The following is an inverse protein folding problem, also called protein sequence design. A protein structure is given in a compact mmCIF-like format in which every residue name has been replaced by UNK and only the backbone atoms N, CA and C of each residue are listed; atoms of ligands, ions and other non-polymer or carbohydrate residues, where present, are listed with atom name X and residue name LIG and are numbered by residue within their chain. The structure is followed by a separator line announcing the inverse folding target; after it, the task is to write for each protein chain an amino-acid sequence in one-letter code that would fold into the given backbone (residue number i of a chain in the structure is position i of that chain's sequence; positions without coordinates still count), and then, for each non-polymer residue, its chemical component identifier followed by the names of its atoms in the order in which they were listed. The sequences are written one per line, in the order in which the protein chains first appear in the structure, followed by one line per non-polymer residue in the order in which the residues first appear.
data_IF_434442770181
#
_entry.id   IF_434442770181
#
_cell.length_a   1.000
_cell.length_b   1.000
_cell.length_c   1.000
_cell.angle_alpha   90.00
_cell.angle_beta   90.00
_cell.angle_gamma   90.00
#
_symmetry.space_group_name_H-M   'P 1'
#
loop_
_entity.id
_entity.type
_entity.pdbx_description
1 polymer ?
#
# COMPACT_ATOMS: atom_id res chain seq x y z
N UNK A 1 -7.10 -30.87 -38.62
CA UNK A 1 -6.34 -31.26 -36.84
C UNK A 1 -6.75 -29.88 -36.30
N UNK A 2 -7.86 -29.12 -36.29
CA UNK A 2 -9.20 -28.83 -35.51
C UNK A 2 -9.00 -29.50 -34.23
N UNK A 3 -9.31 -27.90 -33.46
CA UNK A 3 -9.92 -27.48 -32.22
C UNK A 3 -9.58 -28.16 -30.72
N UNK A 4 -8.71 -29.08 -30.86
CA UNK A 4 -8.50 -29.72 -29.71
C UNK A 4 -7.55 -28.93 -28.85
N UNK A 5 -6.67 -28.06 -29.18
CA UNK A 5 -5.58 -27.38 -28.30
C UNK A 5 -6.30 -26.15 -28.11
N UNK A 6 -7.37 -25.77 -28.56
CA UNK A 6 -8.36 -24.34 -27.54
C UNK A 6 -9.22 -24.68 -26.16
N UNK A 7 -9.81 -25.93 -26.58
CA UNK A 7 -10.59 -26.56 -25.48
C UNK A 7 -9.74 -27.15 -24.18
N UNK A 8 -8.61 -27.16 -24.45
CA UNK A 8 -7.77 -27.48 -23.60
C UNK A 8 -7.28 -26.19 -22.30
N UNK A 9 -7.55 -25.04 -23.01
CA UNK A 9 -7.07 -23.87 -22.26
C UNK A 9 -7.98 -23.50 -21.66
N UNK A 10 -9.57 -23.32 -22.40
CA UNK A 10 -10.33 -23.22 -21.31
C UNK A 10 -10.85 -24.15 -20.44
N UNK A 11 -10.29 -25.03 -19.92
CA UNK A 11 -10.74 -26.46 -19.62
C UNK A 11 -9.81 -26.78 -17.91
N UNK A 12 -8.50 -25.67 -18.20
CA UNK A 12 -7.81 -25.91 -17.44
C UNK A 12 -7.31 -24.87 -16.26
N UNK A 13 -8.80 -23.64 -16.46
CA UNK A 13 -8.63 -22.47 -15.90
C UNK A 13 -9.82 -21.99 -15.06
N UNK A 14 -10.01 -23.34 -13.92
CA UNK A 14 -10.99 -22.14 -13.10
C UNK A 14 -10.97 -21.29 -12.42
N UNK A 15 -9.49 -21.28 -11.84
CA UNK A 15 -8.89 -20.10 -11.26
C UNK A 15 -8.78 -18.31 -11.94
N UNK A 16 -10.84 -18.19 -11.70
CA UNK A 16 -10.82 -16.92 -11.70
C UNK A 16 -10.34 -16.58 -9.69
N UNK A 17 -9.43 -16.85 -9.55
CA UNK A 17 -9.35 -16.58 -7.65
C UNK A 17 -7.80 -15.68 -7.48
N UNK A 18 -8.47 -14.59 -7.36
CA UNK A 18 -7.82 -13.31 -6.58
C UNK A 18 -6.67 -13.43 -8.11
N UNK A 19 -6.87 -11.99 -8.36
CA UNK A 19 -5.71 -10.90 -8.97
C UNK A 19 -5.44 -10.50 -7.46
N UNK A 20 -4.33 -10.95 -6.45
CA UNK A 20 -3.87 -11.12 -5.86
C UNK A 20 -2.89 -10.09 -6.93
N UNK A 21 -2.51 -8.83 -6.76
CA UNK A 21 -1.79 -7.63 -7.44
C UNK A 21 -0.72 -7.98 -6.73
N UNK A 22 0.40 -9.43 -7.18
CA UNK A 22 1.39 -9.51 -7.00
C UNK A 22 2.15 -8.07 -7.13
N UNK A 23 2.32 -7.31 -6.24
CA UNK A 23 3.22 -5.80 -6.12
C UNK A 23 4.63 -6.61 -6.87
N UNK A 24 4.82 -6.57 -8.37
CA UNK A 24 5.85 -7.14 -8.85
C UNK A 24 7.52 -7.32 -7.85
N UNK A 25 7.53 -8.00 -6.99
CA UNK A 25 8.62 -8.21 -5.75
C UNK A 25 8.18 -8.09 -4.53
N UNK A 26 7.40 -7.47 -3.64
CA UNK A 26 6.80 -7.27 -2.61
C UNK A 26 6.17 -8.86 -2.64
N UNK A 27 6.78 -9.97 -1.79
CA UNK A 27 5.67 -10.84 -1.26
C UNK A 27 5.11 -11.41 -0.38
N UNK A 28 5.93 -11.00 0.76
CA UNK A 28 5.49 -11.12 2.18
C UNK A 28 4.24 -9.73 2.59
N UNK A 29 5.07 -8.59 2.20
CA UNK A 29 3.84 -7.30 2.65
C UNK A 29 2.91 -7.44 1.60
N UNK A 30 1.89 -7.38 2.79
CA UNK A 30 0.52 -6.87 2.12
C UNK A 30 0.31 -5.02 1.49
N UNK A 31 -0.52 -4.81 0.35
CA UNK A 31 -0.52 -3.39 0.35
C UNK A 31 -0.99 -2.83 1.68
N UNK A 32 -0.30 -1.52 2.09
CA UNK A 32 -1.01 -1.05 3.03
C UNK A 32 -1.71 0.30 2.78
N UNK A 33 -2.32 0.63 1.52
CA UNK A 33 -2.94 1.68 0.84
C UNK A 33 -4.59 1.11 1.71
N UNK A 34 -5.32 2.18 1.53
CA UNK A 34 -6.92 1.54 2.12
C UNK A 34 -7.46 1.15 0.71
N UNK A 35 -7.53 0.08 0.21
CA UNK A 35 -8.40 -0.38 -0.60
C UNK A 35 -9.92 -0.59 -1.04
N UNK A 36 -10.61 -0.22 0.45
CA UNK A 36 -12.09 0.36 0.29
C UNK A 36 -11.92 2.02 0.01
N UNK A 37 -11.12 2.60 -0.76
CA UNK A 37 -11.32 3.84 -0.98
C UNK A 37 -11.83 3.91 -2.35
N UNK A 38 -12.79 4.72 -2.79
CA UNK A 38 -13.39 4.63 -3.77
C UNK A 38 -13.30 6.10 -4.74
N UNK A 39 -12.55 6.99 -4.15
CA UNK A 39 -12.28 8.39 -4.97
C UNK A 39 -12.55 9.23 -4.25
N UNK A 40 -11.75 10.12 -4.50
CA UNK A 40 -12.21 12.17 -3.80
C UNK A 40 -13.82 11.93 -4.33
N UNK A 41 -14.64 12.82 -3.19
CA UNK A 41 -15.81 13.19 -3.38
C UNK A 41 -17.01 11.81 -3.28
N UNK A 42 -16.17 10.64 -3.11
CA UNK A 42 -17.49 9.36 -3.22
C UNK A 42 -16.99 8.77 -1.76
N UNK A 43 -18.03 8.71 -0.96
CA UNK A 43 -19.87 8.92 -0.88
C UNK A 43 -19.85 10.30 -0.44
N UNK A 44 -19.24 10.86 0.09
CA UNK A 44 -19.15 12.46 0.38
C UNK A 44 -18.21 12.67 0.46
N UNK A 45 -17.75 14.29 0.06
CA UNK A 45 -16.71 15.19 0.33
C UNK A 45 -16.25 15.31 2.09
N UNK A 46 -17.03 14.47 2.88
CA UNK A 46 -16.39 14.49 4.35
C UNK A 46 -15.52 13.31 4.65
N UNK A 47 -16.52 11.76 3.66
CA UNK A 47 -15.97 10.83 4.24
C UNK A 47 -15.21 10.20 3.37
N UNK A 48 -15.34 10.66 2.29
CA UNK A 48 -14.54 10.22 0.88
C UNK A 48 -12.81 9.86 1.05
N UNK A 49 -12.54 9.19 0.95
CA UNK A 49 -10.56 8.62 0.17
C UNK A 49 -9.86 9.08 -1.51
N UNK A 50 -9.21 9.29 -1.38
CA UNK A 50 -8.07 8.98 -2.97
C UNK A 50 -8.16 7.43 -3.28
N UNK A 51 -8.49 7.11 -4.34
CA UNK A 51 -8.05 5.14 -4.68
C UNK A 51 -6.37 5.23 -4.64
N UNK A 52 -5.92 4.31 -4.78
CA UNK A 52 -4.50 4.06 -4.74
C UNK A 52 -4.12 4.66 -6.27
N UNK A 53 -4.84 4.11 -7.30
CA UNK A 53 -4.68 5.01 -8.49
C UNK A 53 -4.41 6.68 -8.43
N UNK A 54 -5.09 7.66 -8.00
CA UNK A 54 -5.31 8.73 -7.67
C UNK A 54 -3.97 9.61 -6.54
N UNK A 55 -3.83 8.46 -5.85
CA UNK A 55 -2.50 8.73 -4.83
C UNK A 55 -1.37 8.24 -5.62
N UNK A 56 -0.98 7.48 -6.78
CA UNK A 56 0.29 7.17 -7.79
C UNK A 56 0.72 5.88 -6.85
N UNK A 57 0.17 5.59 -6.18
CA UNK A 57 0.99 4.03 -4.97
C UNK A 57 1.73 3.42 -5.55
N UNK A 58 2.83 3.40 -6.23
CA UNK A 58 3.66 2.14 -6.25
C UNK A 58 3.93 1.26 -4.89
N UNK A 59 4.43 -0.14 -5.24
CA UNK A 59 5.68 -0.82 -4.56
C UNK A 59 6.46 -1.40 -5.00
N UNK A 60 7.83 -0.58 -4.74
CA UNK A 60 8.86 -1.32 -4.99
C UNK A 60 9.74 -2.10 -3.99
N UNK A 61 10.52 -2.90 -3.97
CA UNK A 61 11.85 -3.78 -3.20
C UNK A 61 12.53 -2.81 -3.57
N UNK A 62 13.17 -3.06 -2.19
CA UNK A 62 14.70 -1.78 -2.23
C UNK A 62 14.89 -0.65 -2.44
N UNK A 63 14.24 -0.32 -3.11
CA UNK A 63 14.09 1.10 -3.84
C UNK A 63 14.55 2.27 -2.36
N UNK A 64 13.71 2.02 -1.34
CA UNK A 64 13.63 2.76 -0.30
C UNK A 64 15.07 2.53 0.54
N UNK A 65 15.60 1.57 0.64
CA UNK A 65 17.02 1.71 1.08
C UNK A 65 18.25 2.60 0.68
N UNK A 66 18.06 2.71 -1.27
CA UNK A 66 19.02 3.30 -1.73
C UNK A 66 18.76 5.14 -1.38
N UNK A 67 17.62 5.67 -0.99
CA UNK A 67 17.51 6.71 -0.56
C UNK A 67 17.22 7.21 0.69
N UNK A 68 16.90 5.69 1.88
CA UNK A 68 16.60 6.34 2.84
C UNK A 68 17.76 5.27 3.99
N UNK A 69 18.77 5.09 4.08
CA UNK A 69 19.72 4.63 4.55
C UNK A 69 19.11 3.57 5.60
N UNK A 70 18.14 4.06 6.95
CA UNK A 70 17.52 3.21 8.01
C UNK A 70 16.35 2.14 7.50
N UNK A 71 15.94 2.57 6.15
CA UNK A 71 15.41 1.04 5.78
C UNK A 71 15.82 0.04 5.44
N UNK A 72 15.59 -0.98 5.77
CA UNK A 72 15.95 -2.07 5.85
C UNK A 72 16.23 -2.61 4.19
N UNK A 73 17.17 -3.22 3.78
CA UNK A 73 17.73 -3.77 2.23
C UNK A 73 16.39 -4.71 1.60
N UNK A 74 16.08 -5.58 2.33
CA UNK A 74 15.09 -6.28 1.70
C UNK A 74 13.48 -5.92 2.29
N UNK A 75 13.35 -4.24 2.44
CA UNK A 75 12.03 -3.60 2.44
C UNK A 75 11.44 -3.79 1.08
N UNK A 76 10.28 -3.85 1.05
CA UNK A 76 8.82 -3.55 0.09
C UNK A 76 8.70 -2.11 0.90
N UNK A 77 8.60 -0.74 -0.22
CA UNK A 77 8.45 0.28 -0.02
C UNK A 77 8.01 0.53 -1.16
N UNK A 78 7.33 1.71 -0.62
CA UNK A 78 6.25 2.52 -1.57
C UNK A 78 6.37 4.51 -1.26
N UNK A 79 5.82 4.72 -1.81
CA UNK A 79 5.43 6.26 -1.96
C UNK A 79 4.13 7.06 -1.86
N UNK A 80 3.67 7.58 -1.13
CA UNK A 80 2.34 7.91 -1.39
C UNK A 80 2.17 9.67 -1.41
N UNK A 81 1.56 10.27 -1.84
CA UNK A 81 1.64 11.49 -2.13
C UNK A 81 0.18 11.94 -2.41
N UNK A 82 -0.71 12.39 -1.61
CA UNK A 82 -2.06 12.81 -1.30
C UNK A 82 -2.18 13.61 -2.44
N UNK A 83 -3.70 13.40 -3.20
CA UNK A 83 -4.00 14.73 -3.65
C UNK A 83 -4.42 16.30 -3.84
N UNK A 84 -4.61 17.23 -4.03
CA UNK A 84 -4.63 18.68 -3.85
C UNK A 84 -6.25 18.71 -2.55
N UNK A 85 -6.81 18.77 -1.47
CA UNK A 85 -7.55 18.93 -0.97
C UNK A 85 -7.32 17.78 0.23
N UNK A 86 -6.64 16.68 0.06
CA UNK A 86 -6.53 15.56 1.28
C UNK A 86 -5.38 15.51 1.89
N UNK A 87 -5.41 15.44 2.57
CA UNK A 87 -4.12 15.00 3.72
C UNK A 87 -4.08 13.35 4.30
N UNK A 88 -2.91 12.77 4.53
CA UNK A 88 -2.53 11.73 4.88
C UNK A 88 -3.18 11.27 6.10
N UNK A 89 -3.81 10.00 6.17
CA UNK A 89 -4.12 9.34 7.61
C UNK A 89 -3.48 8.16 7.86
N UNK A 90 -3.19 8.04 8.73
CA UNK A 90 -2.36 6.45 9.52
C UNK A 90 -3.36 6.07 10.54
N UNK A 91 -3.68 4.33 10.13
CA UNK A 91 -3.64 3.32 11.41
C UNK A 91 -2.65 3.16 12.15
N UNK A 92 -2.87 3.05 13.67
CA UNK A 92 -1.94 3.00 14.04
C UNK A 92 -2.88 1.56 15.41
N UNK A 93 -3.01 0.50 14.79
CA UNK A 93 -3.76 -0.59 15.07
C UNK A 93 -5.07 -0.10 14.84
N UNK A 94 -6.02 0.17 15.51
CA UNK A 94 -7.43 0.43 15.18
C UNK A 94 -7.46 2.02 15.50
N UNK A 95 -6.48 2.97 15.71
CA UNK A 95 -7.00 4.53 15.70
C UNK A 95 -6.09 4.76 14.76
N UNK A 96 -6.96 6.26 13.85
CA UNK A 96 -6.68 6.50 13.31
C UNK A 96 -6.21 8.41 13.20
N UNK A 97 -5.32 8.54 12.88
CA UNK A 97 -4.37 9.70 13.05
C UNK A 97 -3.67 10.48 11.78
N UNK A 98 -4.21 11.75 11.86
CA UNK A 98 -3.83 12.63 11.23
C UNK A 98 -1.79 12.66 11.19
N UNK A 99 -1.41 12.02 9.87
CA UNK A 99 0.07 12.15 9.63
C UNK A 99 0.79 12.51 8.77
N UNK A 100 2.02 13.03 8.34
CA UNK A 100 2.62 13.24 7.02
C UNK A 100 3.86 12.53 6.99
N UNK A 101 3.68 11.42 6.03
CA UNK A 101 5.06 11.17 5.77
C UNK A 101 4.80 10.71 4.09
N UNK A 102 6.14 10.86 3.83
CA UNK A 102 6.47 10.96 2.16
C UNK A 102 6.44 9.44 1.81
N UNK A 103 6.97 8.36 2.60
CA UNK A 103 7.36 6.97 2.40
C UNK A 103 7.05 6.20 3.66
N UNK A 104 6.67 5.04 2.83
CA UNK A 104 6.19 3.89 4.06
C UNK A 104 7.04 2.66 3.34
N UNK A 105 7.39 1.31 4.33
CA UNK A 105 8.01 0.27 3.91
C UNK A 105 7.92 -1.03 5.03
N UNK A 106 8.02 -1.89 4.33
CA UNK A 106 7.58 -3.09 4.77
C UNK A 106 8.69 -4.13 4.73
N UNK A 107 8.96 -5.09 5.90
CA UNK A 107 9.97 -6.00 5.65
C UNK A 107 9.49 -7.38 5.14
N UNK A 108 10.33 -7.51 3.77
CA UNK A 108 9.91 -8.89 3.74
C UNK A 108 10.64 -10.37 4.18
N UNK A 109 11.40 -10.00 5.33
CA UNK A 109 12.34 -11.21 5.80
C UNK A 109 12.20 -10.42 6.82
N UNK A 110 12.80 -11.50 8.37
CA UNK A 110 12.65 -11.61 9.29
C UNK A 110 12.00 -11.24 10.74
N UNK A 111 12.28 -10.95 11.70
CA UNK A 111 11.02 -11.21 12.63
C UNK A 111 10.14 -9.90 12.23
N UNK A 112 10.23 -9.14 11.88
CA UNK A 112 9.03 -8.26 11.56
C UNK A 112 8.28 -8.02 10.23
N UNK A 113 8.72 -9.42 9.51
CA UNK A 113 8.08 -9.54 8.18
C UNK A 113 6.95 -9.48 7.84
N UNK A 114 6.58 -8.55 6.93
CA UNK A 114 4.67 -8.08 6.73
C UNK A 114 4.48 -7.11 7.45
N UNK A 115 5.40 -6.84 8.59
CA UNK A 115 4.72 -5.11 9.04
C UNK A 115 5.03 -3.66 8.49
N UNK A 116 4.43 -3.13 8.56
CA UNK A 116 4.35 -1.61 7.72
C UNK A 116 5.04 -0.99 8.41
N UNK A 117 5.72 0.21 8.32
CA UNK A 117 6.07 1.20 9.13
C UNK A 117 6.12 2.42 8.20
N UNK A 118 6.44 3.55 9.26
CA UNK A 118 6.39 5.11 8.75
C UNK A 118 7.50 5.68 9.58
N UNK A 119 8.05 6.43 9.20
CA UNK A 119 8.94 7.53 9.76
C UNK A 119 8.14 7.99 11.04
N UNK A 120 8.74 8.35 12.27
CA UNK A 120 8.36 8.73 13.57
C UNK A 120 7.94 10.01 13.29
N UNK A 121 7.39 10.73 14.03
CA UNK A 121 7.46 12.30 14.25
C UNK A 121 7.87 13.15 15.40
N UNK A 122 8.33 14.09 15.75
CA UNK A 122 9.15 14.75 16.86
C UNK A 122 8.26 14.23 18.06
N UNK A 123 7.17 13.95 18.19
CA UNK A 123 6.57 13.37 19.16
C UNK A 123 7.16 11.73 19.81
N UNK A 124 7.13 11.36 18.80
CA UNK A 124 7.45 9.82 18.91
C UNK A 124 8.04 9.36 17.38
N UNK A 125 9.62 9.71 18.12
CA UNK A 125 11.09 9.13 17.45
C UNK A 125 10.84 8.03 16.81
N UNK A 126 11.53 7.70 15.47
CA UNK A 126 12.05 6.36 15.53
C UNK A 126 11.21 5.89 14.33
N UNK A 127 10.93 4.28 14.32
CA UNK A 127 9.78 3.50 13.16
C UNK A 127 8.48 3.47 14.09
N UNK A 128 7.61 4.17 12.79
CA UNK A 128 5.83 3.84 13.61
C UNK A 128 5.03 2.79 13.01
N UNK A 129 4.90 1.75 14.02
CA UNK A 129 3.91 0.25 13.42
C UNK A 129 2.87 0.63 12.74
N UNK A 130 2.34 0.83 11.47
CA UNK A 130 1.20 1.13 11.01
C UNK A 130 0.30 0.10 10.37
N UNK A 131 -1.18 0.11 10.16
CA UNK A 131 -1.57 -0.99 9.57
C UNK A 131 -2.58 -0.98 8.43
N UNK A 132 -2.66 0.43 7.71
CA UNK A 132 -3.58 1.60 6.93
C UNK A 132 -2.50 2.71 6.57
N UNK A 133 -2.82 3.48 5.28
CA UNK A 133 -3.04 4.88 4.83
C UNK A 133 -3.94 4.88 3.97
N UNK A 134 -4.61 6.05 3.79
CA UNK A 134 -5.47 6.61 3.52
C UNK A 134 -5.16 8.12 2.91
N UNK A 135 -5.36 8.69 1.72
CA UNK A 135 -5.56 9.94 1.84
C UNK A 135 -6.93 10.67 1.84
N UNK A 136 -7.61 11.34 2.99
CA UNK A 136 -9.04 12.00 3.21
C UNK A 136 -8.77 13.10 2.93
N UNK A 137 -9.98 13.88 2.65
CA UNK A 137 -10.41 15.38 2.65
C UNK A 137 -9.83 16.14 4.18
N UNK A 138 -9.54 17.35 4.14
CA UNK A 138 -9.10 18.24 4.73
C UNK A 138 -10.54 18.89 5.16
N UNK A 139 -10.73 18.30 6.41
CA UNK A 139 -12.01 18.82 6.98
C UNK A 139 -11.66 20.14 8.25
#
# INVERSE_FOLDING_TARGET
MTFWFLLVVLLFCPFAYAWIEEVDGCKVCRPIYNSTCRGVGVPSLKTSCATAEETGVEYTVGLLHQIVSHVPVNSCGTVITCPLATTQKIKKGIEEIPFTAFYYWCEETGKNAGKWYTPGNRYEPGNMEITSVACRPIS
#
